data_IF_209456664356
#
_entry.id   IF_209456664356
#
_cell.length_a   1.000
_cell.length_b   1.000
_cell.length_c   1.000
_cell.angle_alpha   90.00
_cell.angle_beta   90.00
_cell.angle_gamma   90.00
#
_symmetry.space_group_name_H-M   'P 1'
#
loop_
_entity.id
_entity.type
_entity.pdbx_description
1 polymer ?
#
# COMPACT_ATOMS: atom_id res chain seq x y z
N UNK A 1 -20.99 -34.70 2.69
CA UNK A 1 -21.06 -33.38 3.27
C UNK A 1 -21.31 -32.35 2.55
N UNK A 2 -22.10 -31.31 1.71
CA UNK A 2 -22.57 -30.81 1.15
C UNK A 2 -21.41 -29.67 1.05
N UNK A 3 -20.26 -29.79 -0.44
CA UNK A 3 -19.50 -28.64 -0.33
C UNK A 3 -20.07 -27.36 -0.38
N UNK A 4 -19.74 -26.72 -0.04
CA UNK A 4 -19.75 -25.06 -0.06
C UNK A 4 -19.63 -24.59 -0.74
N UNK A 5 -20.28 -24.16 -1.93
CA UNK A 5 -19.18 -23.14 -3.35
C UNK A 5 -19.26 -21.70 -2.73
N UNK A 6 -18.03 -20.93 -2.84
CA UNK A 6 -17.93 -19.83 -2.61
C UNK A 6 -17.65 -18.87 -4.23
N UNK A 7 -18.69 -17.91 -4.77
CA UNK A 7 -19.22 -17.32 -6.17
C UNK A 7 -18.25 -16.22 -5.79
N UNK A 8 -17.50 -15.93 -6.83
CA UNK A 8 -17.41 -14.66 -6.98
C UNK A 8 -18.09 -13.93 -8.06
N UNK A 9 -18.24 -11.89 -7.87
CA UNK A 9 -18.88 -11.93 -8.28
C UNK A 9 -18.56 -10.31 -8.62
N UNK A 10 -18.74 -9.65 -9.13
CA UNK A 10 -18.36 -8.31 -10.14
C UNK A 10 -19.83 -7.43 -9.58
N UNK A 11 -19.43 -6.25 -8.05
CA UNK A 11 -20.82 -5.30 -7.66
C UNK A 11 -20.02 -4.20 -8.14
N UNK A 12 -20.30 -3.49 -8.84
CA UNK A 12 -20.06 -2.20 -9.08
C UNK A 12 -18.40 -1.97 -9.68
N UNK A 13 -17.89 -2.92 -10.52
CA UNK A 13 -16.72 -2.58 -10.90
C UNK A 13 -15.37 -3.32 -9.79
N UNK A 14 -16.46 -4.08 -8.61
CA UNK A 14 -15.12 -4.35 -7.85
C UNK A 14 -15.64 -5.78 -7.03
N UNK A 15 -14.79 -6.86 -7.32
CA UNK A 15 -14.54 -8.27 -6.77
C UNK A 15 -14.88 -8.06 -5.21
N UNK A 16 -16.19 -9.12 -5.26
CA UNK A 16 -16.88 -9.41 -4.30
C UNK A 16 -16.73 -11.07 -3.79
N UNK A 17 -16.88 -11.69 -3.07
CA UNK A 17 -17.54 -13.14 -2.73
C UNK A 17 -18.34 -13.39 -2.10
N UNK A 18 -19.24 -14.30 -1.92
CA UNK A 18 -20.69 -14.91 -2.01
C UNK A 18 -20.79 -16.11 -1.81
N UNK A 19 -21.24 -16.52 -0.62
CA UNK A 19 -21.70 -18.04 -0.43
C UNK A 19 -22.86 -18.01 0.92
N UNK A 20 -23.09 -19.27 1.12
CA UNK A 20 -23.97 -19.80 2.45
C UNK A 20 -23.46 -21.01 3.15
N UNK A 21 -23.75 -20.82 3.96
CA UNK A 21 -23.15 -22.05 5.30
C UNK A 21 -24.21 -22.08 6.39
N UNK A 22 -24.55 -22.91 6.65
CA UNK A 22 -25.00 -23.69 7.92
C UNK A 22 -26.44 -22.07 8.02
N UNK A 23 -27.07 -22.15 7.22
CA UNK A 23 -28.35 -21.13 6.88
C UNK A 23 -27.22 -19.70 6.94
N UNK A 24 -26.37 -19.13 6.87
CA UNK A 24 -26.43 -18.02 7.22
C UNK A 24 -25.73 -17.63 5.93
N UNK A 25 -26.16 -16.49 5.35
CA UNK A 25 -25.01 -15.87 3.77
C UNK A 25 -23.96 -14.75 4.51
N UNK A 26 -22.98 -15.15 3.59
CA UNK A 26 -21.67 -14.69 4.06
C UNK A 26 -21.34 -13.74 2.48
N UNK A 27 -20.80 -12.34 3.09
CA UNK A 27 -20.01 -11.60 1.53
C UNK A 27 -18.98 -10.98 2.13
N UNK A 28 -17.79 -11.34 1.07
CA UNK A 28 -16.71 -10.50 1.49
C UNK A 28 -16.32 -9.78 0.49
N UNK A 29 -16.35 -8.22 0.43
CA UNK A 29 -15.75 -7.63 -0.04
C UNK A 29 -14.41 -7.36 -0.51
N UNK A 30 -13.24 -7.61 -1.11
CA UNK A 30 -12.11 -7.53 -1.76
C UNK A 30 -11.20 -6.51 -2.05
N UNK A 31 -12.41 -5.26 -2.00
CA UNK A 31 -11.85 -4.43 -2.51
C UNK A 31 -11.00 -3.91 -3.98
N UNK A 32 -10.73 -5.39 -4.43
CA UNK A 32 -9.91 -5.35 -5.46
C UNK A 32 -11.22 -4.74 -7.23
N UNK A 33 -10.50 -4.51 -7.91
CA UNK A 33 -11.03 -3.79 -9.41
C UNK A 33 -11.02 -4.95 -10.21
N UNK A 34 -12.38 -5.41 -10.47
CA UNK A 34 -12.57 -6.42 -12.07
C UNK A 34 -11.62 -6.45 -13.24
N UNK A 35 -10.34 -6.94 -12.98
CA UNK A 35 -9.60 -6.99 -13.62
C UNK A 35 -8.43 -8.69 -13.83
N UNK A 36 -8.56 -9.23 -14.82
CA UNK A 36 -8.20 -10.55 -14.84
C UNK A 36 -6.84 -11.20 -13.87
N UNK A 37 -6.36 -10.46 -13.58
CA UNK A 37 -4.68 -10.43 -12.50
C UNK A 37 -5.88 -10.14 -11.13
N UNK A 38 -6.69 -9.65 -10.76
CA UNK A 38 -7.30 -9.37 -9.24
C UNK A 38 -8.53 -10.45 -9.33
N UNK A 39 -9.12 -11.30 -10.34
CA UNK A 39 -9.90 -12.11 -10.44
C UNK A 39 -8.58 -13.29 -10.07
N UNK A 40 -7.92 -13.63 -10.48
CA UNK A 40 -7.04 -14.95 -10.07
C UNK A 40 -7.25 -15.07 -8.44
N UNK A 41 -6.68 -13.68 -7.82
CA UNK A 41 -6.46 -13.27 -6.26
C UNK A 41 -7.47 -13.70 -5.92
N UNK A 42 -8.74 -13.10 -6.06
CA UNK A 42 -9.96 -13.22 -5.60
C UNK A 42 -10.73 -14.95 -5.80
N UNK A 43 -10.26 -15.67 -6.78
CA UNK A 43 -10.33 -17.12 -6.74
C UNK A 43 -9.47 -17.63 -5.64
N UNK A 44 -8.23 -17.45 -5.39
CA UNK A 44 -7.15 -18.28 -4.91
C UNK A 44 -7.94 -18.01 -3.18
N UNK A 45 -8.02 -16.82 -2.96
CA UNK A 45 -8.84 -16.34 -1.67
C UNK A 45 -10.26 -17.52 -1.81
N UNK A 46 -11.48 -17.22 -2.92
CA UNK A 46 -12.11 -18.22 -2.51
C UNK A 46 -11.97 -19.47 -2.57
N UNK A 47 -11.06 -20.57 -3.25
CA UNK A 47 -10.58 -21.95 -2.92
C UNK A 47 -9.60 -21.98 -1.07
N UNK A 48 -9.68 -20.62 -0.83
CA UNK A 48 -8.71 -20.72 0.86
C UNK A 48 -10.12 -21.10 1.47
N UNK A 49 -11.13 -20.34 1.51
CA UNK A 49 -12.72 -20.54 2.20
C UNK A 49 -12.57 -21.77 2.19
N UNK A 50 -13.15 -22.23 1.33
CA UNK A 50 -13.86 -23.77 0.83
C UNK A 50 -13.07 -24.78 1.30
N UNK A 51 -11.89 -24.68 1.55
CA UNK A 51 -10.62 -25.44 1.79
C UNK A 51 -11.11 -25.57 3.88
N UNK A 52 -10.98 -24.28 4.02
CA UNK A 52 -11.16 -23.82 5.57
C UNK A 52 -12.85 -24.81 6.00
N UNK A 53 -13.53 -24.61 5.02
CA UNK A 53 -14.62 -25.01 5.32
C UNK A 53 -14.66 -26.36 5.28
N UNK A 54 -14.17 -26.83 4.53
CA UNK A 54 -13.98 -28.65 4.61
C UNK A 54 -13.69 -28.76 5.76
N UNK A 55 -12.58 -28.17 6.35
CA UNK A 55 -11.48 -28.67 7.27
C UNK A 55 -11.97 -28.41 8.93
N UNK A 56 -12.76 -27.74 8.64
CA UNK A 56 -13.73 -26.94 10.33
C UNK A 56 -12.95 -25.90 10.81
N UNK A 57 -11.52 -25.20 10.12
CA UNK A 57 -10.54 -24.08 10.07
C UNK A 57 -11.42 -22.99 9.58
N UNK A 58 -12.94 -22.89 9.40
CA UNK A 58 -13.60 -21.45 9.11
C UNK A 58 -13.57 -20.87 9.99
N UNK A 59 -13.23 -18.99 9.49
CA UNK A 59 -13.18 -17.89 10.43
C UNK A 59 -14.59 -17.22 9.99
N UNK A 60 -15.71 -17.68 11.13
CA UNK A 60 -17.05 -16.45 10.65
C UNK A 60 -16.77 -15.16 10.76
N UNK A 61 -15.72 -14.63 11.29
CA UNK A 61 -15.25 -13.15 11.35
C UNK A 61 -14.94 -12.91 10.17
N UNK A 62 -14.25 -13.60 9.07
CA UNK A 62 -14.02 -13.23 7.88
C UNK A 62 -12.61 -12.82 8.00
N UNK A 63 -12.05 -11.99 9.29
CA UNK A 63 -10.96 -11.48 9.19
C UNK A 63 -9.56 -11.55 8.78
N UNK A 64 -9.34 -13.23 8.89
CA UNK A 64 -8.51 -14.24 8.31
C UNK A 64 -8.59 -14.40 6.77
N UNK A 65 -9.67 -13.80 6.31
CA UNK A 65 -9.70 -14.00 4.45
C UNK A 65 -9.65 -12.57 4.27
N UNK A 66 -10.32 -11.47 4.81
CA UNK A 66 -9.82 -9.81 3.99
C UNK A 66 -8.97 -9.77 3.78
N UNK A 67 -8.47 -9.16 2.23
CA UNK A 67 -7.81 -8.90 2.38
C UNK A 67 -6.60 -8.06 2.82
N UNK A 68 -5.26 -8.27 3.59
CA UNK A 68 -4.83 -7.36 4.52
C UNK A 68 -5.01 -6.13 3.97
N UNK A 69 -5.59 -4.73 4.04
CA UNK A 69 -6.19 -3.57 3.53
C UNK A 69 -4.81 -3.05 3.22
N UNK A 70 -4.63 -3.61 2.26
CA UNK A 70 -4.05 -2.02 1.22
C UNK A 70 -4.86 -1.73 0.57
N UNK A 71 -5.60 -0.67 1.37
CA UNK A 71 -6.62 0.34 1.09
C UNK A 71 -6.45 0.63 -0.33
N UNK A 72 -6.95 0.23 -1.69
CA UNK A 72 -7.10 1.34 -2.71
C UNK A 72 -6.40 2.64 -2.47
N UNK A 73 -5.07 2.92 -2.93
CA UNK A 73 -4.27 4.10 -2.51
C UNK A 73 -3.53 4.06 -1.78
N UNK A 74 -3.56 3.48 -1.28
CA UNK A 74 -1.61 3.86 -0.11
C UNK A 74 -0.55 3.39 -0.95
N UNK A 75 -0.21 4.27 -1.66
CA UNK A 75 1.29 3.87 -1.79
C UNK A 75 2.49 4.22 -1.04
N UNK A 76 3.63 2.92 -1.42
CA UNK A 76 4.32 3.27 -0.31
C UNK A 76 5.07 4.50 0.30
N UNK A 77 5.81 5.39 0.87
CA UNK A 77 6.46 6.69 1.18
C UNK A 77 7.66 6.61 0.22
N UNK A 78 8.43 5.37 -0.41
CA UNK A 78 9.53 5.59 -1.58
C UNK A 78 8.85 5.52 -3.01
N UNK A 79 7.67 4.75 -3.53
CA UNK A 79 6.72 5.31 -4.25
C UNK A 79 5.99 6.56 -4.61
N UNK A 80 5.65 7.35 -3.30
CA UNK A 80 5.25 9.10 -3.45
C UNK A 80 6.21 9.70 -3.60
N UNK A 81 7.89 9.32 -3.36
CA UNK A 81 8.98 9.95 -3.83
C UNK A 81 9.17 9.73 -5.10
N UNK A 82 9.05 8.28 -5.68
CA UNK A 82 9.40 8.53 -6.96
C UNK A 82 8.56 8.82 -8.16
N UNK A 83 7.23 9.25 -7.69
CA UNK A 83 6.24 9.59 -8.44
C UNK A 83 6.66 11.18 -8.59
N UNK A 84 7.07 11.83 -7.50
CA UNK A 84 7.49 13.07 -7.64
C UNK A 84 8.84 13.37 -8.12
N UNK A 85 9.65 12.61 -8.35
CA UNK A 85 10.81 12.71 -8.91
C UNK A 85 10.16 12.35 -10.35
N UNK A 86 9.43 11.70 -10.54
CA UNK A 86 9.12 11.30 -11.89
C UNK A 86 8.36 12.49 -13.10
N UNK A 87 7.72 12.95 -11.87
CA UNK A 87 6.36 14.43 -12.23
C UNK A 87 7.99 15.48 -12.59
N UNK A 88 9.20 16.01 -11.36
CA UNK A 88 9.85 16.60 -11.62
C UNK A 88 10.94 16.67 -12.87
N UNK A 89 11.33 15.35 -13.00
CA UNK A 89 12.20 15.00 -14.49
C UNK A 89 11.33 15.46 -15.53
N UNK A 90 10.00 15.70 -15.21
CA UNK A 90 9.68 16.19 -17.00
C UNK A 90 9.15 17.71 -16.76
N UNK A 91 9.44 18.32 -15.80
CA UNK A 91 9.39 19.69 -15.52
C UNK A 91 10.73 20.20 -15.57
N UNK A 92 11.83 19.58 -16.10
CA UNK A 92 12.99 20.56 -16.84
C UNK A 92 13.63 20.71 -15.30
N UNK A 93 14.56 19.87 -14.89
CA UNK A 93 15.46 20.11 -13.74
C UNK A 93 17.07 19.84 -13.83
N UNK A 94 17.63 20.63 -13.92
CA UNK A 94 18.98 20.38 -13.49
C UNK A 94 19.38 18.96 -12.99
N UNK A 95 20.27 18.28 -13.92
CA UNK A 95 20.78 16.87 -13.77
C UNK A 95 21.37 16.47 -12.47
N UNK A 96 22.02 17.79 -11.61
CA UNK A 96 23.15 17.44 -10.62
C UNK A 96 21.71 17.23 -9.75
N UNK A 97 20.01 17.66 -9.58
CA UNK A 97 19.18 17.71 -8.76
C UNK A 97 18.51 16.28 -8.85
N UNK A 98 18.73 16.11 -9.81
CA UNK A 98 18.19 14.15 -9.86
C UNK A 98 19.06 13.44 -9.61
N UNK A 99 20.30 14.00 -9.35
CA UNK A 99 21.65 12.51 -9.30
C UNK A 99 21.01 12.88 -7.59
N UNK A 100 20.84 13.88 -6.66
CA UNK A 100 20.55 14.17 -5.58
C UNK A 100 19.43 13.07 -5.33
N UNK A 101 18.33 13.34 -5.56
CA UNK A 101 16.85 12.68 -5.46
C UNK A 101 17.33 10.90 -5.32
N UNK A 102 18.13 10.53 -6.64
CA UNK A 102 18.59 9.11 -6.80
C UNK A 102 19.19 8.68 -5.47
N UNK A 103 20.10 9.77 -5.23
CA UNK A 103 21.01 9.13 -3.66
C UNK A 103 20.46 9.15 -2.26
N UNK A 104 19.05 9.75 -2.57
CA UNK A 104 18.15 9.68 -1.16
C UNK A 104 16.90 8.75 -1.19
N UNK A 105 16.87 8.02 -1.98
CA UNK A 105 15.89 6.65 -2.45
C UNK A 105 16.08 5.56 -1.70
N UNK A 106 17.61 5.27 -1.41
CA UNK A 106 17.50 4.05 -0.67
C UNK A 106 17.47 4.10 1.13
N UNK A 107 17.37 5.70 1.45
CA UNK A 107 17.71 5.81 2.66
C UNK A 107 16.10 5.59 2.99
N UNK A 108 15.65 6.85 2.13
CA UNK A 108 13.67 6.15 2.26
C UNK A 108 13.26 4.65 2.32
N UNK A 109 13.85 4.22 1.48
CA UNK A 109 13.40 2.88 1.47
C UNK A 109 14.08 1.81 2.59
N UNK A 110 15.37 2.57 2.90
CA UNK A 110 15.72 1.32 4.45
C UNK A 110 15.20 1.55 5.82
N UNK A 111 14.85 3.24 5.78
CA UNK A 111 13.95 3.72 6.65
C UNK A 111 12.36 3.23 6.61
N UNK A 112 11.30 3.61 5.90
CA UNK A 112 10.51 3.35 5.88
C UNK A 112 10.05 2.21 5.17
N UNK A 113 10.76 1.13 4.41
CA UNK A 113 10.64 0.10 4.33
C UNK A 113 9.30 -0.02 3.57
N UNK A 114 7.77 -0.62 3.88
CA UNK A 114 6.92 -1.14 3.24
C UNK A 114 5.38 -0.09 4.02
N UNK A 115 6.37 0.82 4.87
CA UNK A 115 5.19 2.14 5.83
C UNK A 115 4.87 2.83 4.04
N UNK A 116 3.48 2.71 4.25
CA UNK A 116 2.87 3.38 3.35
C UNK A 116 2.85 5.10 3.37
N UNK A 117 2.19 5.84 2.88
CA UNK A 117 2.41 7.44 3.38
C UNK A 117 1.66 8.02 4.17
N UNK A 118 0.07 7.07 3.79
CA UNK A 118 -0.96 7.50 4.74
C UNK A 118 -0.69 7.35 6.32
N UNK A 119 -0.04 6.16 6.47
CA UNK A 119 0.67 5.94 7.99
C UNK A 119 1.31 6.36 8.90
N UNK A 120 1.91 7.51 8.02
CA UNK A 120 3.07 8.24 8.58
C UNK A 120 2.68 9.74 8.93
N UNK A 121 2.98 8.97 10.36
CA UNK A 121 2.97 9.84 11.55
C UNK A 121 3.87 11.25 12.03
N UNK A 122 3.57 12.19 12.68
CA UNK A 122 4.80 13.16 13.03
C UNK A 122 5.76 12.39 13.62
N UNK A 123 5.02 11.68 14.82
CA UNK A 123 6.69 10.65 15.67
C UNK A 123 7.64 10.00 14.46
N UNK A 124 7.13 9.47 13.46
CA UNK A 124 7.49 9.16 12.26
C UNK A 124 8.64 9.80 11.47
N UNK A 125 8.21 11.02 11.36
CA UNK A 125 8.82 11.98 10.84
C UNK A 125 9.95 12.58 11.73
N UNK A 126 10.05 12.85 12.90
CA UNK A 126 11.18 13.14 13.94
C UNK A 126 11.97 11.61 14.12
N UNK A 127 11.39 10.38 14.40
CA UNK A 127 12.30 9.64 14.14
C UNK A 127 13.48 9.69 13.33
N UNK A 128 13.13 9.72 11.73
CA UNK A 128 13.31 9.61 10.72
C UNK A 128 14.98 10.87 10.91
N UNK A 129 14.18 12.12 11.09
CA UNK A 129 15.08 13.23 11.41
C UNK A 129 17.01 12.59 11.81
N UNK A 130 15.96 12.02 13.56
CA UNK A 130 16.70 11.40 13.81
C UNK A 130 17.76 10.66 13.37
N UNK A 131 17.12 9.60 12.90
CA UNK A 131 17.65 8.26 12.33
C UNK A 131 19.09 8.78 11.28
N UNK A 132 18.22 9.98 10.35
CA UNK A 132 19.63 10.72 9.40
C UNK A 132 20.46 11.42 10.17
N UNK A 133 20.44 11.62 11.14
CA UNK A 133 21.59 12.45 12.16
C UNK A 133 22.64 11.57 12.89
N UNK A 134 21.62 10.25 13.42
CA UNK A 134 22.40 9.93 14.48
C UNK A 134 23.37 8.62 13.90
N UNK A 135 21.94 7.62 12.95
CA UNK A 135 22.50 6.38 12.49
C UNK A 135 23.27 6.79 11.12
N UNK A 136 23.03 7.79 10.00
CA UNK A 136 23.45 8.16 8.87
C UNK A 136 24.19 9.21 8.77
N UNK A 137 24.43 9.65 10.02
CA UNK A 137 25.84 10.81 10.14
C UNK A 137 25.71 11.88 9.39
N UNK A 138 24.53 12.18 8.52
CA UNK A 138 24.51 13.55 7.81
C UNK A 138 24.45 14.49 8.53
N UNK A 139 25.21 15.54 7.84
CA UNK A 139 25.70 16.92 8.38
C UNK A 139 23.50 17.38 8.50
N UNK A 140 23.93 18.44 9.66
CA UNK A 140 22.21 19.20 9.54
C UNK A 140 21.94 19.58 8.41
N UNK A 141 22.65 20.23 7.57
CA UNK A 141 22.00 21.37 6.72
C UNK A 141 21.69 20.13 5.28
N UNK A 142 22.27 19.38 5.48
CA UNK A 142 21.80 18.02 4.57
C UNK A 142 20.84 17.47 4.68
N UNK A 143 20.23 17.12 5.91
CA UNK A 143 19.14 16.76 6.96
C UNK A 143 17.54 17.40 6.22
N UNK A 144 17.84 18.94 6.97
CA UNK A 144 17.15 19.92 6.41
C UNK A 144 16.56 19.80 4.94
N UNK A 145 17.60 19.82 3.84
CA UNK A 145 17.39 19.43 2.79
C UNK A 145 16.45 17.89 2.51
N UNK A 146 17.01 17.20 3.17
CA UNK A 146 16.10 15.83 2.51
C UNK A 146 14.38 15.69 3.09
N UNK A 147 14.48 16.62 4.98
CA UNK A 147 13.15 17.04 4.70
C UNK A 147 12.72 17.29 3.97
N UNK A 148 12.84 18.47 3.81
CA UNK A 148 12.48 19.54 2.84
C UNK A 148 11.81 19.43 1.59
N UNK A 149 12.88 18.32 1.33
CA UNK A 149 12.27 17.61 -0.06
C UNK A 149 11.17 16.41 -0.05
N UNK A 150 11.06 15.43 1.25
CA UNK A 150 10.24 15.03 1.56
C UNK A 150 9.03 15.44 1.68
N UNK A 151 8.94 16.21 2.06
CA UNK A 151 7.62 17.52 2.75
C UNK A 151 6.80 17.71 1.39
N UNK A 152 8.01 17.84 0.23
CA UNK A 152 7.42 18.52 -1.30
C UNK A 152 6.74 17.38 -1.91
N UNK A 153 7.13 16.17 -1.70
CA UNK A 153 6.46 15.14 -2.23
C UNK A 153 5.37 15.32 -1.50
N UNK A 154 4.94 15.22 -0.70
CA UNK A 154 3.93 14.61 -0.17
C UNK A 154 2.91 16.30 -0.59
N UNK A 155 3.44 17.33 -0.19
CA UNK A 155 2.70 18.51 -0.98
C UNK A 155 2.09 18.10 -2.17
N UNK A 156 3.02 17.78 -3.21
CA UNK A 156 2.71 17.38 -4.42
C UNK A 156 1.39 16.43 -4.92
N UNK A 157 2.13 14.95 -4.10
CA UNK A 157 1.16 14.13 -3.52
C UNK A 157 -0.68 14.33 -3.13
N UNK A 158 -0.78 15.64 -2.66
CA UNK A 158 -1.76 16.62 -1.91
C UNK A 158 -2.62 16.75 -3.40
N UNK A 159 -1.96 17.78 -4.04
CA UNK A 159 -2.14 18.69 -4.84
C UNK A 159 -2.42 17.54 -6.47
N UNK A 160 -2.14 16.63 -6.68
CA UNK A 160 -2.49 15.50 -7.78
C UNK A 160 -3.13 14.35 -7.35
N UNK A 161 -3.57 14.38 -6.47
CA UNK A 161 -4.79 13.54 -6.14
C UNK A 161 -4.05 12.01 -5.77
N UNK A 162 -3.32 11.63 -5.88
CA UNK A 162 -2.18 10.98 -5.56
C UNK A 162 -2.80 10.16 -4.27
N UNK A 163 -2.92 8.80 -3.90
CA UNK A 163 -3.68 8.60 -2.53
C UNK A 163 -2.55 8.13 -1.90
N UNK A 164 -1.81 9.11 -0.85
CA UNK A 164 -0.99 9.30 0.15
C UNK A 164 -1.29 9.74 1.34
#
# INVERSE_FOLDING_TARGET
MAKVQVNLENFEGRLRLRWRQAGKRYCLALGLSDRPVNRLVAEQKARAIEADLATGNFDPTLQKYRPATNKQGEILVVELFNKFQSFKAKTDIDRRTLEKYQGFQPKLKEFFQQKTALSVTREDAESFRAWLLETKKLAPVTVKERIGLLKAAYEWGRQNKVNH
#
